data_IF_415413162979
#
_entry.id   IF_415413162979
#
_cell.length_a   1.000
_cell.length_b   1.000
_cell.length_c   1.000
_cell.angle_alpha   90.00
_cell.angle_beta   90.00
_cell.angle_gamma   90.00
#
_symmetry.space_group_name_H-M   'P 1'
#
loop_
_entity.id
_entity.type
_entity.pdbx_description
1 polymer ?
#
# COMPACT_ATOMS: atom_id res chain seq x y z
N UNK A 1 -26.95 -15.94 -37.19
CA UNK A 1 -26.78 -14.68 -38.01
C UNK A 1 -27.09 -13.28 -37.24
N UNK A 2 -26.48 -12.87 -35.95
CA UNK A 2 -26.18 -11.36 -35.34
C UNK A 2 -25.19 -11.34 -34.39
N UNK A 3 -23.80 -11.21 -35.37
CA UNK A 3 -22.34 -11.29 -34.51
C UNK A 3 -21.61 -9.94 -34.81
N UNK A 4 -22.40 -8.55 -34.15
CA UNK A 4 -22.03 -7.53 -34.55
C UNK A 4 -22.35 -6.84 -32.64
N UNK A 5 -21.22 -6.98 -31.91
CA UNK A 5 -20.85 -5.85 -30.79
C UNK A 5 -19.99 -5.90 -29.95
N UNK A 6 -18.81 -6.33 -30.50
CA UNK A 6 -17.26 -6.60 -29.63
C UNK A 6 -16.30 -5.31 -29.77
N UNK A 7 -16.23 -4.39 -30.39
CA UNK A 7 -14.97 -3.06 -30.64
C UNK A 7 -15.59 -1.86 -30.40
N UNK A 8 -15.93 -1.60 -29.64
CA UNK A 8 -15.86 -0.39 -28.71
C UNK A 8 -15.15 -0.57 -27.12
N UNK A 9 -14.32 -1.47 -26.53
CA UNK A 9 -13.77 -1.52 -25.02
C UNK A 9 -12.61 -1.09 -25.54
N UNK A 10 -11.70 -0.64 -26.12
CA UNK A 10 -10.44 -0.28 -26.33
C UNK A 10 -10.13 1.28 -27.12
N UNK A 11 -10.89 2.22 -26.57
CA UNK A 11 -10.94 3.40 -26.76
C UNK A 11 -10.44 4.66 -25.86
N UNK A 12 -11.17 3.95 -24.61
CA UNK A 12 -11.48 4.37 -23.04
C UNK A 12 -9.87 4.87 -22.87
N UNK A 13 -8.80 4.93 -23.12
CA UNK A 13 -7.11 5.06 -22.95
C UNK A 13 -6.70 6.55 -23.29
N UNK A 14 -7.33 7.31 -23.90
CA UNK A 14 -7.00 8.85 -24.29
C UNK A 14 -7.88 9.21 -23.27
N UNK A 15 -8.31 9.40 -22.14
CA UNK A 15 -9.44 10.93 -21.72
C UNK A 15 -8.26 11.80 -21.63
N UNK A 16 -8.83 13.57 -21.87
CA UNK A 16 -8.19 14.24 -22.13
C UNK A 16 -7.62 15.07 -20.14
N UNK A 17 -6.53 15.17 -20.11
CA UNK A 17 -6.10 15.90 -18.89
C UNK A 17 -6.88 17.29 -18.55
N UNK A 18 -7.36 18.01 -19.46
CA UNK A 18 -7.71 19.73 -19.02
C UNK A 18 -9.12 19.26 -18.61
N UNK A 19 -10.10 18.00 -19.09
CA UNK A 19 -11.83 18.49 -18.50
C UNK A 19 -11.97 17.93 -16.92
N UNK A 20 -10.83 17.22 -16.58
CA UNK A 20 -11.21 16.89 -14.75
C UNK A 20 -11.14 18.00 -13.75
N UNK A 21 -10.64 19.33 -13.88
CA UNK A 21 -10.46 20.35 -12.92
C UNK A 21 -11.97 21.14 -12.96
N UNK A 22 -12.53 20.69 -13.92
CA UNK A 22 -14.03 21.28 -14.03
C UNK A 22 -15.54 20.15 -13.98
N UNK A 23 -14.89 19.22 -13.42
CA UNK A 23 -16.56 17.93 -13.50
C UNK A 23 -16.96 17.98 -12.77
N UNK A 24 -17.20 19.17 -11.53
CA UNK A 24 -18.00 19.20 -10.22
C UNK A 24 -19.21 19.98 -10.20
N UNK A 25 -19.94 19.77 -11.26
CA UNK A 25 -21.00 20.70 -11.30
C UNK A 25 -22.42 20.28 -10.64
N UNK A 26 -22.31 19.83 -9.26
CA UNK A 26 -23.73 19.26 -8.15
C UNK A 26 -22.63 19.34 -6.85
N UNK A 27 -23.61 19.48 -6.11
CA UNK A 27 -23.02 20.02 -4.65
C UNK A 27 -21.97 19.02 -4.07
N UNK A 28 -22.44 17.40 -4.22
CA UNK A 28 -22.24 16.21 -3.10
C UNK A 28 -22.01 15.22 -3.75
N UNK A 29 -22.45 14.50 -4.83
CA UNK A 29 -22.63 13.39 -5.33
C UNK A 29 -21.36 13.08 -6.19
N UNK A 30 -21.13 14.02 -6.52
CA UNK A 30 -19.90 13.90 -7.43
C UNK A 30 -18.46 13.89 -6.94
N UNK A 31 -17.92 13.99 -5.91
CA UNK A 31 -17.33 14.28 -4.98
C UNK A 31 -16.31 12.72 -4.90
N UNK A 32 -17.15 11.86 -4.77
CA UNK A 32 -16.47 10.34 -5.04
C UNK A 32 -16.05 9.73 -5.81
N UNK A 33 -16.57 10.17 -6.82
CA UNK A 33 -16.22 9.97 -8.65
C UNK A 33 -14.99 11.03 -9.13
N UNK A 34 -15.03 11.91 -8.16
CA UNK A 34 -13.82 13.12 -8.50
C UNK A 34 -12.20 12.40 -7.93
N UNK A 35 -12.39 12.06 -6.95
CA UNK A 35 -11.73 10.87 -5.76
C UNK A 35 -10.79 10.00 -6.22
N UNK A 36 -11.97 8.93 -6.76
CA UNK A 36 -11.71 7.76 -7.40
C UNK A 36 -10.62 8.64 -9.05
N UNK A 37 -11.11 9.20 -10.20
CA UNK A 37 -10.58 9.52 -10.98
C UNK A 37 -8.98 10.39 -10.35
N UNK A 38 -9.25 11.49 -9.29
CA UNK A 38 -7.61 11.69 -8.91
C UNK A 38 -6.47 10.24 -8.91
N UNK A 39 -7.10 9.41 -7.80
CA UNK A 39 -6.76 8.29 -7.53
C UNK A 39 -6.22 7.33 -8.44
N UNK A 40 -6.96 6.81 -9.54
CA UNK A 40 -6.61 6.51 -11.00
C UNK A 40 -5.10 6.69 -11.47
N UNK A 41 -5.68 8.25 -11.62
CA UNK A 41 -4.70 9.28 -12.72
C UNK A 41 -3.07 9.00 -11.46
N UNK A 42 -3.25 9.21 -10.65
CA UNK A 42 -2.42 9.20 -9.06
C UNK A 42 -1.57 7.65 -9.73
N UNK A 43 -2.29 6.36 -9.56
CA UNK A 43 -1.82 5.38 -9.98
C UNK A 43 -1.59 4.81 -10.99
N UNK A 44 -1.85 5.86 -12.00
CA UNK A 44 -1.30 5.40 -13.68
C UNK A 44 0.15 5.66 -13.31
N UNK A 45 -0.02 6.75 -13.00
CA UNK A 45 1.70 7.65 -12.86
C UNK A 45 2.75 6.91 -12.09
N UNK A 46 2.27 6.78 -10.72
CA UNK A 46 3.42 6.57 -9.57
C UNK A 46 3.73 4.87 -9.85
N UNK A 47 2.63 3.94 -10.29
CA UNK A 47 2.85 2.68 -10.43
C UNK A 47 3.90 1.72 -11.67
N UNK A 48 3.40 2.69 -12.17
CA UNK A 48 5.19 2.31 -13.37
C UNK A 48 6.43 2.64 -13.15
N UNK A 49 6.48 4.24 -12.66
CA UNK A 49 7.32 4.55 -11.98
C UNK A 49 8.34 3.76 -10.80
N UNK A 50 7.80 3.24 -9.74
CA UNK A 50 7.54 2.04 -8.79
C UNK A 50 8.06 1.10 -9.62
N UNK A 51 7.50 0.51 -10.64
CA UNK A 51 7.87 -0.89 -10.73
C UNK A 51 9.04 -1.03 -11.87
N UNK A 52 9.54 0.17 -12.88
CA UNK A 52 9.91 -0.20 -13.88
C UNK A 52 11.66 1.13 -13.80
N UNK A 53 11.47 1.68 -12.89
CA UNK A 53 12.29 2.87 -12.37
C UNK A 53 13.19 2.65 -11.26
N UNK A 54 12.10 2.95 -10.02
CA UNK A 54 12.73 2.75 -8.57
C UNK A 54 12.64 1.60 -8.12
N UNK A 55 12.18 0.48 -7.97
CA UNK A 55 12.41 -1.02 -7.31
C UNK A 55 13.72 -1.67 -8.05
N UNK A 56 13.74 -1.36 -9.73
CA UNK A 56 15.23 -1.91 -10.15
C UNK A 56 16.13 -1.15 -9.83
N UNK A 57 16.28 -0.05 -9.35
CA UNK A 57 17.53 0.98 -9.50
C UNK A 57 17.79 0.55 -7.86
N UNK A 58 16.52 0.71 -6.63
CA UNK A 58 17.39 0.14 -5.44
C UNK A 58 17.88 -1.40 -5.48
N UNK A 59 17.27 -2.51 -6.21
CA UNK A 59 17.95 -3.77 -5.97
C UNK A 59 19.91 -4.11 -6.54
N UNK A 60 19.30 -2.75 -8.00
CA UNK A 60 21.01 -2.76 -8.17
C UNK A 60 21.54 -2.22 -7.22
N UNK A 61 21.65 -1.17 -6.64
CA UNK A 61 22.58 -0.95 -5.32
C UNK A 61 22.48 -1.58 -4.76
N UNK A 62 21.16 -1.91 -3.97
CA UNK A 62 21.71 -3.33 -2.81
C UNK A 62 22.45 -4.35 -3.26
N UNK A 63 22.64 -4.79 -4.88
CA UNK A 63 23.41 -6.22 -5.31
C UNK A 63 24.88 -5.54 -4.90
N UNK A 64 25.08 -4.92 -5.75
CA UNK A 64 26.25 -3.77 -6.55
C UNK A 64 26.95 -3.01 -5.45
N UNK A 65 26.66 -2.10 -4.74
CA UNK A 65 27.04 -0.58 -3.85
C UNK A 65 27.40 -0.41 -2.50
N UNK A 66 26.15 -1.63 -2.17
CA UNK A 66 25.85 -1.79 -0.80
C UNK A 66 26.97 -2.81 0.03
N UNK A 67 27.63 -2.85 1.06
CA UNK A 67 28.36 -3.24 2.03
C UNK A 67 27.94 -4.28 2.94
N UNK A 68 26.34 -4.62 2.53
CA UNK A 68 25.60 -5.35 3.40
C UNK A 68 26.11 -6.42 3.40
N UNK A 69 25.64 -7.80 4.29
CA UNK A 69 26.09 -8.92 4.61
C UNK A 69 24.83 -9.93 3.20
N UNK A 70 25.51 -10.60 2.74
CA UNK A 70 24.92 -11.71 1.16
C UNK A 70 23.34 -11.68 2.10
N UNK A 71 23.11 -12.36 3.93
CA UNK A 71 21.51 -12.42 3.48
C UNK A 71 20.86 -11.48 4.01
N UNK A 72 21.43 -10.03 4.03
CA UNK A 72 20.40 -8.84 4.35
C UNK A 72 20.17 -8.70 2.90
N UNK A 73 21.15 -8.71 2.13
CA UNK A 73 20.96 -8.65 0.44
C UNK A 73 19.82 -9.13 -0.15
N UNK A 74 20.30 -10.42 0.35
CA UNK A 74 19.02 -11.22 -0.44
C UNK A 74 17.41 -11.01 0.19
N UNK A 75 17.29 -10.54 1.10
CA UNK A 75 16.41 -10.67 1.88
C UNK A 75 15.74 -9.24 1.34
N UNK A 76 16.44 -8.24 0.93
CA UNK A 76 16.06 -6.93 0.58
C UNK A 76 15.69 -7.13 -1.13
N UNK A 77 16.50 -7.67 -2.06
CA UNK A 77 16.44 -7.79 -3.25
C UNK A 77 14.70 -8.82 -3.07
N UNK A 78 14.69 -10.01 -2.23
CA UNK A 78 13.31 -10.27 -2.41
C UNK A 78 12.34 -9.58 -2.06
N UNK A 79 12.10 -8.47 -0.79
CA UNK A 79 11.49 -7.39 -0.75
C UNK A 79 11.26 -6.57 -1.94
N UNK A 80 12.42 -6.19 -2.42
CA UNK A 80 11.68 -5.09 -3.57
C UNK A 80 11.03 -5.96 -4.63
N UNK A 81 11.67 -7.17 -5.16
CA UNK A 81 10.81 -8.06 -6.10
C UNK A 81 9.08 -8.15 -5.76
N UNK A 82 8.91 -8.70 -4.41
CA UNK A 82 7.31 -9.02 -3.83
C UNK A 82 7.21 -6.96 -4.01
N UNK A 83 7.65 -6.43 -3.96
CA UNK A 83 6.93 -4.93 -3.65
C UNK A 83 6.57 -4.59 -5.48
N UNK A 84 7.44 -5.21 -6.21
CA UNK A 84 6.97 -4.79 -7.65
C UNK A 84 6.06 -5.76 -7.78
N UNK A 85 5.94 -7.01 -7.33
CA UNK A 85 4.83 -7.94 -7.52
C UNK A 85 2.99 -7.37 -7.01
N UNK A 86 3.45 -6.43 -5.87
CA UNK A 86 2.37 -6.07 -5.10
C UNK A 86 1.96 -4.95 -5.99
N UNK A 87 2.79 -3.92 -6.54
CA UNK A 87 2.43 -2.76 -7.70
C UNK A 87 1.82 -3.39 -8.64
N UNK A 88 2.03 -4.50 -9.21
CA UNK A 88 1.65 -4.82 -10.60
C UNK A 88 0.09 -5.31 -10.38
N UNK A 89 0.03 -5.86 -8.92
CA UNK A 89 -1.15 -6.59 -8.96
C UNK A 89 -2.15 -5.02 -8.16
N UNK A 90 -1.70 -4.83 -7.31
CA UNK A 90 -2.78 -3.64 -6.50
C UNK A 90 -2.75 -1.96 -8.03
N UNK A 91 -1.44 -2.18 -8.67
CA UNK A 91 -1.84 -0.78 -9.72
C UNK A 91 -2.42 -0.85 -11.31
N UNK A 92 -2.28 -2.06 -12.07
CA UNK A 92 -2.78 -2.67 -12.89
C UNK A 92 -3.82 -3.71 -12.74
N UNK A 93 -3.67 -5.41 -12.13
CA UNK A 93 -4.21 -6.28 -11.92
C UNK A 93 -5.37 -6.35 -11.26
N UNK A 94 -5.84 -5.52 -10.11
CA UNK A 94 -6.82 -5.23 -8.86
C UNK A 94 -6.28 -4.02 -8.05
N UNK A 95 -7.27 -2.83 -8.63
CA UNK A 95 -7.53 -1.80 -7.96
C UNK A 95 -8.41 -1.66 -7.30
N UNK A 96 -8.44 -1.85 -5.79
CA UNK A 96 -9.07 -1.79 -4.59
C UNK A 96 -9.84 -0.39 -4.33
N UNK A 97 -10.78 -0.04 -4.34
CA UNK A 97 -11.54 1.23 -3.39
C UNK A 97 -12.46 0.77 -2.28
N UNK A 98 -11.95 1.47 -1.53
CA UNK A 98 -13.05 1.00 -0.14
C UNK A 98 -14.10 2.57 0.09
N UNK A 99 -15.37 2.16 -0.70
CA UNK A 99 -16.44 2.76 0.11
C UNK A 99 -16.98 3.29 1.36
N UNK A 100 -16.06 3.03 2.61
CA UNK A 100 -16.01 3.43 3.47
C UNK A 100 -16.80 4.95 4.00
N UNK A 101 -18.02 4.90 4.76
CA UNK A 101 -18.50 3.59 5.87
C UNK A 101 -19.11 2.94 5.54
N UNK A 102 -19.95 2.85 4.42
CA UNK A 102 -20.78 1.80 3.41
C UNK A 102 -19.38 0.85 3.26
N UNK A 103 -19.93 -0.55 3.32
CA UNK A 103 -18.80 -1.75 3.64
C UNK A 103 -18.69 -2.24 2.08
N UNK A 104 -18.31 -1.52 1.16
CA UNK A 104 -18.35 -2.01 -0.21
C UNK A 104 -17.14 -2.01 -0.60
N UNK A 105 -16.30 -2.79 -1.03
CA UNK A 105 -15.25 -2.77 -2.11
C UNK A 105 -15.55 -2.89 -3.53
N UNK A 106 -15.18 -1.45 -4.11
CA UNK A 106 -15.12 -1.42 -5.61
C UNK A 106 -13.72 -2.05 -5.95
N UNK A 107 -13.84 -2.65 -7.18
CA UNK A 107 -12.83 -2.98 -8.27
C UNK A 107 -12.69 -2.47 -9.52
N UNK A 108 -11.75 -1.57 -9.82
CA UNK A 108 -11.44 -1.19 -10.92
C UNK A 108 -9.89 -2.32 -11.38
N UNK A 109 -9.38 -2.84 -12.98
CA UNK A 109 -8.19 -3.04 -13.17
C UNK A 109 -8.68 -4.48 -14.30
N UNK A 110 -7.58 -4.57 -14.88
CA UNK A 110 -7.58 -6.11 -15.72
C UNK A 110 -8.12 -7.67 -15.04
N UNK A 111 -8.64 -7.82 -13.82
CA UNK A 111 -8.83 -8.78 -13.42
C UNK A 111 -10.19 -8.75 -12.51
N UNK A 112 -10.57 -7.41 -12.50
CA UNK A 112 -11.88 -6.93 -12.22
C UNK A 112 -13.38 -7.14 -13.01
N UNK A 113 -13.35 -8.24 -13.69
CA UNK A 113 -14.34 -8.79 -14.66
C UNK A 113 -15.58 -9.45 -13.73
N UNK A 114 -16.85 -9.59 -14.42
CA UNK A 114 -18.01 -10.12 -13.82
C UNK A 114 -17.57 -11.73 -13.38
N UNK A 115 -17.24 -12.14 -14.08
CA UNK A 115 -16.51 -13.45 -13.39
C UNK A 115 -15.75 -14.39 -12.87
N UNK A 116 -15.19 -13.07 -12.21
CA UNK A 116 -13.89 -13.21 -10.89
C UNK A 116 -13.81 -12.73 -9.69
N UNK A 117 -14.56 -13.48 -8.95
CA UNK A 117 -15.03 -13.52 -7.71
C UNK A 117 -14.40 -12.66 -7.21
N UNK A 118 -15.02 -11.30 -6.34
CA UNK A 118 -14.32 -10.44 -5.92
C UNK A 118 -13.19 -10.64 -4.40
N UNK A 119 -13.83 -11.91 -3.55
CA UNK A 119 -13.54 -12.44 -2.65
C UNK A 119 -12.01 -13.11 -2.83
N UNK A 120 -12.12 -13.31 -3.96
CA UNK A 120 -10.45 -14.19 -4.64
C UNK A 120 -9.44 -13.23 -4.71
N UNK A 121 -10.03 -11.83 -5.26
CA UNK A 121 -9.01 -11.09 -5.74
C UNK A 121 -8.52 -10.25 -4.38
N UNK A 122 -9.52 -9.90 -3.51
CA UNK A 122 -9.33 -9.59 -2.54
C UNK A 122 -8.15 -10.34 -1.32
N UNK A 123 -8.50 -11.48 -1.31
CA UNK A 123 -7.97 -12.37 -0.72
C UNK A 123 -6.37 -12.28 -1.39
N UNK A 124 -5.94 -12.41 -2.69
CA UNK A 124 -4.66 -12.46 -3.58
C UNK A 124 -3.97 -11.26 -3.27
N UNK A 125 -4.99 -9.73 -2.65
CA UNK A 125 -4.53 -8.55 -2.35
C UNK A 125 -3.97 -8.77 -0.89
N UNK A 126 -4.59 -9.49 -0.12
CA UNK A 126 -3.65 -9.54 1.52
C UNK A 126 -2.49 -10.38 1.34
N UNK A 127 -2.72 -11.45 0.48
CA UNK A 127 -1.39 -12.40 0.03
C UNK A 127 -0.43 -11.56 -0.25
N UNK A 128 -0.80 -10.22 -1.39
CA UNK A 128 0.65 -9.83 -1.59
C UNK A 128 1.08 -8.51 -0.69
N UNK A 129 0.39 -8.47 0.18
CA UNK A 129 0.67 -7.57 1.17
C UNK A 129 1.27 -8.20 2.16
N UNK A 130 0.98 -9.36 2.76
CA UNK A 130 1.80 -9.96 3.55
C UNK A 130 2.87 -10.34 3.21
N UNK A 131 3.13 -11.15 1.56
CA UNK A 131 4.65 -11.40 1.29
C UNK A 131 5.15 -10.33 1.12
N UNK A 132 5.02 -9.09 0.99
CA UNK A 132 6.07 -7.77 1.10
C UNK A 132 6.66 -7.72 2.92
N UNK A 133 5.63 -7.95 3.50
CA UNK A 133 6.16 -7.54 5.10
C UNK A 133 7.14 -8.53 5.52
N UNK A 134 6.92 -9.62 5.14
CA UNK A 134 7.62 -11.25 5.64
C UNK A 134 9.31 -10.52 5.89
N UNK A 135 10.04 -10.24 4.67
CA UNK A 135 11.13 -9.96 4.03
C UNK A 135 11.38 -8.64 4.49
N UNK A 136 10.37 -7.48 5.06
CA UNK A 136 10.64 -6.79 5.55
C UNK A 136 11.25 -7.05 6.84
N UNK A 137 10.40 -7.68 7.73
CA UNK A 137 10.36 -7.65 9.26
C UNK A 137 11.79 -8.37 9.30
N UNK A 138 11.96 -9.42 8.26
CA UNK A 138 13.57 -10.08 8.78
C UNK A 138 14.45 -9.07 8.57
N UNK A 139 14.94 -8.27 7.77
CA UNK A 139 15.63 -7.20 7.65
C UNK A 139 15.56 -6.81 8.49
N UNK A 140 14.99 -6.23 9.22
CA UNK A 140 14.16 -4.84 10.31
C UNK A 140 14.93 -5.79 11.78
N UNK A 141 14.81 -7.13 11.79
CA UNK A 141 15.76 -7.94 13.02
C UNK A 141 16.69 -8.38 12.81
N UNK A 142 17.31 -8.41 11.80
CA UNK A 142 18.55 -8.48 11.46
C UNK A 142 19.28 -7.36 11.20
N UNK A 143 18.76 -6.15 10.97
CA UNK A 143 19.38 -5.02 10.85
C UNK A 143 19.81 -4.74 12.54
N UNK A 144 18.44 -4.62 13.21
CA UNK A 144 18.46 -4.14 14.78
C UNK A 144 19.75 -5.22 15.38
N UNK A 145 19.55 -6.70 15.43
CA UNK A 145 20.43 -7.24 16.02
C UNK A 145 22.00 -6.97 15.59
N UNK A 146 22.23 -6.38 14.42
CA UNK A 146 23.61 -6.29 13.51
C UNK A 146 24.31 -4.74 14.59
N UNK A 147 23.35 -3.97 14.77
CA UNK A 147 23.04 -2.38 15.42
C UNK A 147 23.38 -2.70 17.38
N UNK A 148 23.35 -3.63 17.54
CA UNK A 148 23.55 -3.54 19.37
C UNK A 148 24.70 -4.04 19.74
N UNK A 149 24.96 -3.05 20.33
CA UNK A 149 26.27 -3.82 21.51
C UNK A 149 26.64 -5.04 21.51
N UNK A 150 27.82 -5.62 21.68
CA UNK A 150 27.83 -7.14 22.05
C UNK A 150 27.39 -7.16 23.20
N UNK A 151 27.47 -6.51 24.22
CA UNK A 151 27.30 -7.04 25.64
C UNK A 151 25.32 -6.66 26.25
N UNK A 152 24.40 -6.38 24.89
CA UNK A 152 23.54 -6.15 24.92
C UNK A 152 22.70 -6.74 25.21
N UNK A 153 21.69 -7.54 26.47
CA UNK A 153 20.78 -8.57 26.76
C UNK A 153 20.02 -8.59 25.75
N UNK A 154 19.72 -7.77 25.22
CA UNK A 154 18.57 -7.64 23.74
C UNK A 154 19.17 -8.60 22.50
N UNK A 155 20.72 -9.18 22.95
CA UNK A 155 21.21 -10.02 21.22
C UNK A 155 20.28 -11.39 21.16
N UNK A 156 19.62 -11.34 20.32
CA UNK A 156 18.90 -12.57 20.11
C UNK A 156 19.49 -13.67 19.56
N UNK A 157 20.30 -15.13 19.90
CA UNK A 157 20.71 -16.16 19.10
C UNK A 157 19.36 -16.50 17.67
N UNK A 158 20.64 -16.76 17.32
CA UNK A 158 19.95 -17.19 15.52
C UNK A 158 18.79 -17.83 15.23
N UNK A 159 18.20 -18.82 16.47
CA UNK A 159 17.17 -19.82 16.51
C UNK A 159 15.98 -19.03 17.22
N UNK A 160 16.43 -18.01 18.33
CA UNK A 160 15.33 -17.45 18.92
C UNK A 160 14.75 -15.70 17.73
N UNK A 161 15.91 -15.38 16.94
CA UNK A 161 15.26 -14.80 15.18
C UNK A 161 14.46 -15.62 14.80
N UNK A 162 14.74 -16.70 14.75
CA UNK A 162 14.00 -17.69 13.74
C UNK A 162 12.29 -17.91 14.10
N UNK A 163 12.38 -18.33 15.35
CA UNK A 163 11.09 -18.62 15.90
C UNK A 163 10.48 -17.32 16.28
N UNK A 164 10.90 -16.43 16.38
CA UNK A 164 10.58 -14.75 16.64
C UNK A 164 9.63 -14.53 15.14
N UNK A 165 10.39 -14.68 13.96
CA UNK A 165 10.11 -14.25 12.84
C UNK A 165 8.74 -15.44 12.31
N UNK A 166 8.97 -16.82 12.86
CA UNK A 166 7.92 -17.78 12.58
C UNK A 166 6.26 -17.57 13.13
N UNK A 167 6.43 -17.00 14.59
CA UNK A 167 5.13 -16.65 15.07
C UNK A 167 4.94 -15.71 14.18
N UNK A 168 5.08 -14.50 13.85
CA UNK A 168 5.34 -12.90 13.13
C UNK A 168 4.67 -13.68 12.07
N UNK A 169 5.00 -14.72 11.06
CA UNK A 169 4.68 -15.03 9.90
C UNK A 169 3.58 -15.83 9.82
N UNK A 170 3.19 -16.68 10.95
CA UNK A 170 1.97 -17.31 11.16
C UNK A 170 0.87 -15.90 11.46
N UNK A 171 1.27 -15.10 12.34
CA UNK A 171 -0.23 -14.49 12.44
C UNK A 171 -0.17 -13.69 11.41
N UNK A 172 1.10 -13.20 10.48
CA UNK A 172 0.14 -12.81 9.21
C UNK A 172 -0.16 -13.42 8.52
N UNK A 173 0.01 -14.55 8.02
CA UNK A 173 -0.83 -15.83 7.14
C UNK A 173 -1.92 -15.66 7.49
N UNK A 174 -2.35 -15.69 9.14
CA UNK A 174 -3.91 -16.08 9.33
C UNK A 174 -4.97 -14.91 8.97
N UNK A 175 -4.39 -13.36 8.90
CA UNK A 175 -5.24 -12.70 7.72
C UNK A 175 -5.46 -12.72 6.22
N UNK A 176 -4.53 -13.28 5.53
CA UNK A 176 -4.61 -14.25 4.54
C UNK A 176 -5.81 -15.22 4.12
N UNK A 177 -6.04 -16.02 5.52
CA UNK A 177 -7.12 -17.00 5.78
C UNK A 177 -8.52 -16.39 5.87
N UNK A 178 -8.02 -15.41 6.93
CA UNK A 178 -9.75 -14.80 7.60
C UNK A 178 -10.00 -13.77 6.36
N UNK A 179 -9.43 -13.38 5.38
CA UNK A 179 -9.93 -12.12 4.13
C UNK A 179 -10.31 -13.53 3.47
N UNK A 180 -9.63 -14.85 3.12
CA UNK A 180 -10.13 -15.46 2.49
C UNK A 180 -11.39 -16.09 2.99
N UNK A 181 -11.94 -16.57 4.24
CA UNK A 181 -12.94 -17.47 5.16
C UNK A 181 -14.05 -16.15 5.34
N UNK A 182 -13.86 -14.65 5.59
CA UNK A 182 -14.93 -14.33 6.14
C UNK A 182 -15.06 -12.67 5.26
N UNK A 183 -14.73 -13.08 3.56
CA UNK A 183 -15.14 -12.32 2.88
C UNK A 183 -16.30 -11.95 2.62
N UNK A 184 -17.38 -12.85 3.13
CA UNK A 184 -18.61 -13.24 2.57
C UNK A 184 -19.67 -12.06 1.88
N UNK A 185 -20.03 -11.98 0.49
CA UNK A 185 -20.71 -11.34 -0.09
C UNK A 185 -22.39 -11.18 0.45
N UNK A 186 -22.59 -10.19 0.91
CA UNK A 186 -24.20 -9.73 1.73
C UNK A 186 -25.11 -10.32 0.44
N UNK A 187 -26.21 -10.93 1.17
CA UNK A 187 -27.48 -11.66 0.23
C UNK A 187 -28.04 -10.48 -0.22
N UNK A 188 -27.63 -9.27 0.75
CA UNK A 188 -28.80 -7.88 0.04
C UNK A 188 -27.95 -6.88 -1.17
N UNK A 189 -27.07 -7.64 -1.28
CA UNK A 189 -25.83 -7.08 -1.98
C UNK A 189 -27.07 -6.30 -3.30
N UNK A 190 -27.57 -6.94 -4.68
CA UNK A 190 -28.56 -5.79 -5.08
C UNK A 190 -29.09 -4.72 -4.46
N UNK A 191 -30.35 -4.99 -3.92
CA UNK A 191 -30.75 -4.14 -3.16
C UNK A 191 -30.20 -2.83 -2.58
N UNK A 192 -28.72 -3.18 -2.16
CA UNK A 192 -27.85 -2.35 -1.67
C UNK A 192 -27.28 -1.39 -2.81
N UNK A 193 -26.95 -2.16 -4.06
CA UNK A 193 -26.56 -1.07 -5.01
C UNK A 193 -27.36 -0.70 -6.01
N UNK A 194 -28.62 -0.81 -5.52
CA UNK A 194 -29.39 0.10 -6.27
C UNK A 194 -30.07 1.38 -5.75
N UNK A 195 -29.63 1.35 -4.04
CA UNK A 195 -29.99 2.66 -3.40
C UNK A 195 -29.12 4.09 -4.52
N UNK A 196 -29.85 5.32 -4.38
CA UNK A 196 -29.59 6.57 -4.87
C UNK A 196 -28.36 6.65 -4.85
N UNK A 197 -27.73 6.62 -3.43
CA UNK A 197 -26.44 7.30 -3.05
C UNK A 197 -25.37 6.23 -3.35
N UNK A 198 -25.23 5.13 -3.84
CA UNK A 198 -24.37 3.90 -4.26
C UNK A 198 -24.64 3.46 -5.75
N UNK A 199 -26.04 3.99 -6.33
CA UNK A 199 -26.34 3.07 -7.79
C UNK A 199 -24.75 3.26 -9.13
N UNK A 200 -24.06 5.03 -8.97
CA UNK A 200 -22.93 4.95 -9.71
C UNK A 200 -21.75 4.27 -9.60
N UNK A 201 -22.03 3.06 -8.53
CA UNK A 201 -20.74 2.28 -8.95
C UNK A 201 -21.02 1.40 -9.74
N UNK A 202 -22.34 0.66 -10.44
CA UNK A 202 -22.66 0.38 -11.53
C UNK A 202 -22.46 1.09 -12.56
N UNK A 203 -22.08 2.52 -12.67
CA UNK A 203 -21.58 2.48 -14.01
C UNK A 203 -19.87 2.82 -14.31
N UNK A 204 -19.36 2.30 -12.97
CA UNK A 204 -17.84 1.85 -13.28
C UNK A 204 -17.65 0.71 -13.03
N UNK A 205 -17.92 -0.11 -12.52
CA UNK A 205 -18.27 -1.55 -12.02
C UNK A 205 -19.01 -2.53 -11.85
N UNK A 206 -19.12 -3.94 -12.64
CA UNK A 206 -19.90 -4.93 -12.20
C UNK A 206 -19.50 -5.41 -11.36
N UNK A 207 -17.87 -5.44 -10.85
CA UNK A 207 -17.49 -6.01 -9.61
C UNK A 207 -16.96 -5.49 -8.19
N UNK A 208 -17.97 -5.66 -7.40
CA UNK A 208 -17.89 -5.05 -6.60
C UNK A 208 -18.10 -6.05 -5.06
N UNK A 209 -17.61 -6.16 -3.76
CA UNK A 209 -17.77 -6.95 -2.98
C UNK A 209 -18.64 -6.37 -1.51
N UNK A 210 -20.27 -6.22 -1.64
CA UNK A 210 -20.57 -5.71 -0.57
C UNK A 210 -20.93 -6.36 0.55
N UNK A 211 -20.42 -6.29 1.84
CA UNK A 211 -19.98 -7.00 3.11
C UNK A 211 -21.31 -6.97 4.05
N UNK A 212 -22.21 -5.62 3.56
CA UNK A 212 -23.45 -5.72 4.66
C UNK A 212 -23.77 -4.82 4.30
N UNK A 213 -25.02 -4.20 4.71
CA UNK A 213 -26.11 -3.65 4.28
C UNK A 213 -26.29 -1.96 4.81
N UNK A 214 -25.41 -1.76 6.10
CA UNK A 214 -25.42 -0.57 6.63
C UNK A 214 -23.93 0.28 7.09
N UNK A 215 -23.46 1.11 7.25
CA UNK A 215 -22.52 1.57 7.89
C UNK A 215 -22.20 0.92 9.76
N UNK A 216 -20.95 0.38 9.55
CA UNK A 216 -20.61 -0.36 10.63
C UNK A 216 -21.29 -1.92 10.48
N UNK A 217 -22.27 -2.58 9.81
CA UNK A 217 -22.82 -3.53 9.80
C UNK A 217 -21.98 -4.16 7.85
N UNK A 218 -20.69 -5.36 8.97
CA UNK A 218 -19.57 -5.63 8.13
C UNK A 218 -19.68 -7.15 7.38
N UNK A 219 -21.10 -7.69 8.36
CA UNK A 219 -21.22 -8.87 8.40
C UNK A 219 -20.12 -9.91 9.34
N UNK A 220 -19.89 -11.00 8.69
CA UNK A 220 -19.00 -11.95 9.09
C UNK A 220 -17.43 -11.13 9.03
N UNK A 221 -17.40 -10.72 7.82
CA UNK A 221 -15.88 -9.66 7.69
C UNK A 221 -15.75 -8.86 8.71
N UNK A 222 -16.32 -8.86 9.67
CA UNK A 222 -15.89 -8.36 11.43
C UNK A 222 -14.95 -9.42 11.76
N UNK A 223 -15.36 -10.90 11.65
CA UNK A 223 -14.35 -11.93 12.25
C UNK A 223 -13.01 -11.00 12.15
N UNK A 224 -12.64 -10.95 10.20
CA UNK A 224 -11.41 -11.15 9.76
C UNK A 224 -11.04 -9.49 10.53
N UNK A 225 -11.14 -8.56 10.64
CA UNK A 225 -11.26 -7.33 11.61
C UNK A 225 -10.69 -7.51 12.98
N UNK A 226 -11.34 -8.50 13.51
CA UNK A 226 -10.63 -8.47 14.66
C UNK A 226 -9.30 -9.99 15.13
N UNK A 227 -9.27 -10.33 13.87
CA UNK A 227 -7.87 -11.19 13.58
C UNK A 227 -6.66 -10.29 13.00
N UNK A 228 -7.15 -9.06 12.31
CA UNK A 228 -6.33 -7.90 11.76
C UNK A 228 -6.20 -7.04 12.87
N UNK A 229 -6.78 -6.55 13.60
CA UNK A 229 -6.25 -5.86 15.14
C UNK A 229 -5.53 -6.62 15.50
N UNK A 230 -5.69 -7.84 16.40
CA UNK A 230 -4.58 -8.99 16.41
C UNK A 230 -3.33 -9.00 15.77
N UNK A 231 -3.46 -8.90 14.96
CA UNK A 231 -2.18 -9.12 14.10
C UNK A 231 -1.23 -7.64 13.96
N UNK A 232 -2.27 -6.18 14.01
CA UNK A 232 -1.46 -5.44 13.73
C UNK A 232 -0.86 -5.14 15.42
N UNK A 233 -1.47 -5.52 16.79
CA UNK A 233 -1.26 -5.74 18.11
C UNK A 233 0.18 -6.20 18.29
N UNK A 234 0.13 -7.46 18.11
CA UNK A 234 0.77 -8.28 17.48
C UNK A 234 2.65 -7.84 17.01
N UNK A 235 2.11 -7.06 15.70
CA UNK A 235 3.57 -7.12 14.81
C UNK A 235 3.74 -5.56 14.92
N UNK A 236 3.16 -4.81 15.13
CA UNK A 236 3.25 -3.40 15.52
C UNK A 236 3.81 -3.14 16.83
N UNK A 237 4.06 -4.29 18.04
CA UNK A 237 4.33 -4.55 19.11
C UNK A 237 5.88 -4.77 19.06
N UNK A 238 5.86 -5.55 18.01
CA UNK A 238 7.47 -6.11 17.95
C UNK A 238 8.40 -4.88 17.28
N UNK A 239 7.58 -4.48 16.30
CA UNK A 239 7.75 -3.17 15.14
C UNK A 239 8.73 -1.99 16.13
N UNK A 240 7.71 -1.37 16.94
CA UNK A 240 7.90 -0.13 17.57
C UNK A 240 8.75 -0.96 18.94
N UNK A 241 9.08 -1.88 19.49
CA UNK A 241 10.01 -2.42 20.13
C UNK A 241 11.40 -2.35 19.79
N UNK A 242 11.18 -2.69 18.39
CA UNK A 242 13.05 -2.84 17.68
C UNK A 242 13.13 -1.14 17.50
N UNK A 243 12.01 0.13 16.67
CA UNK A 243 12.25 1.24 16.45
C UNK A 243 12.75 1.74 17.52
N UNK A 244 12.00 1.48 18.53
CA UNK A 244 12.18 1.92 20.07
C UNK A 244 13.87 1.92 20.49
N UNK A 245 14.45 0.49 20.34
CA UNK A 245 15.35 0.59 20.61
C UNK A 245 16.53 0.89 19.72
N UNK A 246 16.19 1.01 18.37
CA UNK A 246 17.31 1.79 17.13
C UNK A 246 16.84 3.32 17.43
N UNK A 247 15.94 4.12 17.76
CA UNK A 247 16.25 5.66 17.97
C UNK A 247 17.11 5.81 19.14
N UNK A 248 16.57 5.44 20.61
CA UNK A 248 17.27 5.68 21.63
C UNK A 248 18.46 5.55 21.63
N UNK A 249 18.88 4.43 20.80
CA UNK A 249 20.75 4.07 21.20
C UNK A 249 21.22 4.82 20.12
N UNK A 250 20.52 4.85 18.66
CA UNK A 250 21.46 5.32 17.88
C UNK A 250 20.80 7.08 16.94
N UNK A 251 19.76 7.48 17.89
CA UNK A 251 19.83 9.21 17.81
C UNK A 251 18.61 9.03 15.99
N UNK A 252 18.23 8.26 15.60
CA UNK A 252 17.91 8.45 13.98
C UNK A 252 16.54 8.84 13.97
N UNK A 253 15.60 9.67 13.84
CA UNK A 253 14.30 10.22 13.28
C UNK A 253 13.66 9.74 12.68
N UNK A 254 13.80 8.64 11.58
CA UNK A 254 13.52 8.62 10.19
C UNK A 254 12.45 7.17 10.55
N UNK A 255 13.12 6.55 11.90
CA UNK A 255 12.55 5.04 11.84
C UNK A 255 11.02 5.40 12.77
N UNK A 256 10.61 6.62 12.72
CA UNK A 256 9.13 7.14 13.26
C UNK A 256 8.28 6.76 11.48
N UNK A 257 8.95 7.83 11.16
CA UNK A 257 7.96 7.89 9.75
C UNK A 257 7.66 6.70 8.94
N UNK A 258 8.76 5.50 8.86
CA UNK A 258 8.03 4.31 8.76
C UNK A 258 7.14 3.36 8.94
N UNK A 259 6.80 4.22 10.79
CA UNK A 259 5.67 3.13 11.40
C UNK A 259 4.36 4.02 10.56
N UNK A 260 4.95 5.29 10.58
CA UNK A 260 3.29 6.17 10.14
C UNK A 260 2.80 5.31 9.09
N UNK A 261 3.49 5.19 7.91
CA UNK A 261 3.30 5.07 6.44
C UNK A 261 2.62 3.15 6.75
N UNK A 262 3.48 2.38 7.27
CA UNK A 262 3.02 1.40 7.24
C UNK A 262 1.93 0.53 8.14
N UNK A 263 1.71 1.36 9.32
CA UNK A 263 -0.02 1.04 10.38
C UNK A 263 -0.73 1.81 9.91
N UNK A 264 -0.26 3.23 9.99
CA UNK A 264 -2.03 4.07 9.39
C UNK A 264 -2.82 3.52 8.31
N UNK A 265 -2.38 2.96 7.36
CA UNK A 265 -3.48 2.30 6.81
C UNK A 265 -4.31 1.38 7.07
N UNK A 266 -3.65 0.64 8.09
CA UNK A 266 -4.25 -0.67 8.80
C UNK A 266 -5.35 -0.29 9.59
N UNK A 267 -4.62 1.24 10.45
CA UNK A 267 -5.38 1.44 11.30
C UNK A 267 -6.59 2.23 10.81
N UNK A 268 -6.43 2.84 9.91
CA UNK A 268 -7.45 3.87 9.05
C UNK A 268 -8.48 3.05 8.82
N UNK A 269 -7.76 2.02 7.96
CA UNK A 269 -8.68 0.72 7.50
C UNK A 269 -10.05 0.12 8.49
N UNK A 270 -9.15 0.06 10.00
CA UNK A 270 -10.00 -0.85 10.90
C UNK A 270 -11.05 0.92 11.62
N UNK A 271 -10.57 1.50 11.59
CA UNK A 271 -11.57 2.74 12.33
C UNK A 271 -12.69 2.76 11.31
N UNK A 272 -12.41 2.77 9.38
CA UNK A 272 -13.42 3.33 8.45
C UNK A 272 -14.39 2.55 8.64
N UNK A 273 -14.25 1.15 8.59
CA UNK A 273 -15.20 -0.27 8.64
C UNK A 273 -16.13 -0.47 9.91
N UNK A 274 -15.20 -0.05 10.71
CA UNK A 274 -16.01 -0.97 12.51
C UNK A 274 -16.73 0.28 12.68
N UNK A 275 -15.93 1.48 12.94
CA UNK A 275 -16.60 2.42 13.29
C UNK A 275 -18.04 3.46 12.70
N UNK A 276 -17.57 3.50 11.70
CA UNK A 276 -18.64 4.72 10.60
C UNK A 276 -18.52 5.68 10.75
N UNK A 277 -17.82 6.36 9.95
CA UNK A 277 -17.79 7.75 10.18
C UNK A 277 -19.25 8.67 10.10
N UNK A 278 -20.12 8.36 10.50
CA UNK A 278 -21.42 8.82 10.55
C UNK A 278 -22.07 10.03 11.50
N UNK A 279 -20.88 10.31 12.27
CA UNK A 279 -21.82 11.61 12.92
C UNK A 279 -20.45 12.59 12.36
N UNK A 280 -19.32 12.45 11.94
CA UNK A 280 -18.94 13.32 11.12
C UNK A 280 -19.03 13.89 10.06
N UNK A 281 -18.78 15.22 9.35
CA UNK A 281 -19.45 16.05 8.41
C UNK A 281 -18.75 15.45 7.36
N UNK A 282 -20.01 15.09 6.56
CA UNK A 282 -19.63 14.62 4.90
C UNK A 282 -18.71 15.47 4.33
N UNK A 283 -18.17 16.49 4.68
CA UNK A 283 -16.98 17.16 3.93
C UNK A 283 -15.56 16.17 4.30
N UNK A 284 -15.30 15.50 5.90
CA UNK A 284 -14.22 15.13 5.53
C UNK A 284 -14.07 13.77 5.19
N UNK A 285 -15.17 12.78 5.35
CA UNK A 285 -14.97 10.94 4.67
C UNK A 285 -14.39 11.28 3.55
N UNK A 286 -14.43 12.15 2.36
CA UNK A 286 -13.60 11.75 0.92
C UNK A 286 -12.16 11.83 1.12
N UNK A 287 -11.43 13.24 1.68
CA UNK A 287 -10.39 13.13 2.32
C UNK A 287 -9.57 12.15 3.01
N UNK A 288 -9.76 11.99 3.89
CA UNK A 288 -10.02 10.62 4.83
C UNK A 288 -9.68 9.06 3.70
N UNK A 289 -11.07 8.89 2.80
CA UNK A 289 -10.40 7.96 1.53
C UNK A 289 -9.20 8.06 0.61
N UNK A 290 -9.31 9.20 0.41
CA UNK A 290 -8.14 9.58 -0.46
C UNK A 290 -6.62 9.53 0.20
N UNK A 291 -6.40 9.52 1.66
CA UNK A 291 -5.72 9.65 2.09
C UNK A 291 -5.20 8.33 2.58
N UNK A 292 -6.63 7.62 3.37
CA UNK A 292 -6.00 5.63 3.05
C UNK A 292 -5.41 4.93 1.48
N UNK A 293 -6.34 5.85 0.84
CA UNK A 293 -6.13 5.07 -0.67
C UNK A 293 -4.23 5.25 -0.74
N UNK A 294 -4.43 6.50 -1.19
CA UNK A 294 -2.78 6.65 -1.40
C UNK A 294 -1.53 6.51 -0.44
N UNK A 295 -2.16 6.19 0.95
CA UNK A 295 -1.10 5.82 2.06
C UNK A 295 -1.25 3.88 1.69
N UNK A 296 -2.28 3.52 1.48
CA UNK A 296 -2.15 2.05 1.00
C UNK A 296 -1.40 1.82 -0.12
N UNK A 297 -1.59 2.56 -1.26
CA UNK A 297 -1.06 2.54 -2.30
C UNK A 297 0.34 3.06 -2.55
N UNK A 298 1.38 3.88 -1.72
CA UNK A 298 2.86 4.37 -1.68
C UNK A 298 3.60 3.43 -0.93
N UNK A 299 3.35 2.37 -0.37
CA UNK A 299 4.29 1.62 0.48
C UNK A 299 5.82 1.24 -0.24
N UNK A 300 5.62 0.84 -1.57
CA UNK A 300 6.14 0.16 -2.10
C UNK A 300 7.50 1.59 -3.18
N UNK A 301 6.42 2.69 -3.30
CA UNK A 301 7.55 3.97 -3.36
C UNK A 301 7.93 4.82 -2.39
N UNK A 302 8.10 4.85 -1.43
CA UNK A 302 8.01 5.21 0.17
C UNK A 302 9.27 4.09 0.38
N UNK A 303 9.14 2.92 0.55
CA UNK A 303 10.33 2.21 0.94
C UNK A 303 11.39 2.31 -0.06
N UNK A 304 11.20 2.88 -1.54
CA UNK A 304 12.61 2.45 -2.59
C UNK A 304 12.99 4.09 -1.90
N UNK A 305 12.40 5.31 -2.01
CA UNK A 305 12.73 6.77 -1.55
C UNK A 305 13.21 6.86 -0.52
N UNK A 306 13.18 5.77 0.85
CA UNK A 306 14.04 6.17 2.09
C UNK A 306 15.21 5.40 2.08
N UNK A 307 15.35 4.38 1.39
CA UNK A 307 16.44 3.45 0.81
C UNK A 307 17.23 4.21 0.38
N UNK A 308 16.81 4.84 -0.88
CA UNK A 308 17.59 5.79 -1.84
C UNK A 308 18.37 7.32 -0.61
N UNK A 309 17.76 7.81 -0.37
CA UNK A 309 17.81 9.00 0.62
C UNK A 309 18.79 8.40 1.53
N UNK A 310 18.86 7.71 2.15
CA UNK A 310 19.57 6.81 3.30
C UNK A 310 21.09 6.18 2.69
N UNK A 311 21.04 5.62 2.02
CA UNK A 311 22.39 4.72 1.08
C UNK A 311 22.92 5.75 1.24
N UNK A 312 24.33 5.59 1.68
CA UNK A 312 25.83 6.38 1.60
C UNK A 312 26.36 6.94 0.21
N UNK A 313 26.41 5.76 -0.69
CA UNK A 313 26.61 5.52 -2.38
C UNK A 313 25.75 6.49 -2.65
N UNK A 314 24.40 6.68 -2.82
CA UNK A 314 23.17 7.69 -3.63
C UNK A 314 24.19 8.73 -2.66
N UNK A 315 23.97 9.31 -1.53
CA UNK A 315 23.90 10.26 -1.06
C UNK A 315 25.58 10.63 -1.84
N UNK A 316 26.77 10.10 -1.46
CA UNK A 316 28.09 10.58 -2.41
C UNK A 316 27.92 10.72 -3.90
N UNK A 317 27.15 9.75 -4.35
CA UNK A 317 26.85 10.35 -6.04
C UNK A 317 26.55 11.80 -6.14
N UNK A 318 25.24 12.25 -5.48
CA UNK A 318 24.78 13.24 -5.46
C UNK A 318 25.33 14.31 -4.72
N UNK A 319 26.15 14.21 -4.16
CA UNK A 319 27.21 15.52 -3.44
C UNK A 319 27.80 15.73 -4.94
N UNK A 320 28.64 14.97 -5.25
CA UNK A 320 29.63 14.96 -6.62
C UNK A 320 28.69 15.44 -7.76
N UNK A 321 27.42 15.16 -7.66
CA UNK A 321 27.08 15.59 -9.30
C UNK A 321 26.71 17.20 -8.67
N UNK A 322 26.74 17.61 -7.25
CA UNK A 322 26.45 19.33 -7.13
C UNK A 322 27.42 19.79 -6.93
N UNK A 323 28.92 19.16 -6.72
CA UNK A 323 29.82 20.08 -6.54
C UNK A 323 30.26 20.07 -7.83
N UNK A 324 30.02 19.68 -9.10
CA UNK A 324 30.40 19.38 -10.20
C UNK A 324 29.98 20.59 -10.90
N UNK A 325 28.07 20.84 -10.65
CA UNK A 325 27.63 22.07 -11.20
C UNK A 325 28.11 23.08 -10.64
N UNK A 326 28.15 23.24 -9.33
CA UNK A 326 28.81 24.32 -8.79
C UNK A 326 30.26 24.83 -9.55
N UNK A 327 31.05 23.93 -9.89
CA UNK A 327 32.59 24.49 -10.64
C UNK A 327 32.28 25.25 -11.77
N UNK A 328 31.20 24.45 -12.37
CA UNK A 328 30.97 24.49 -13.95
C UNK A 328 30.28 26.17 -14.03
N UNK A 329 29.80 25.97 -13.21
CA UNK A 329 29.00 28.04 -13.05
C UNK A 329 29.97 28.62 -12.66
N UNK A 330 30.68 28.80 -11.74
CA UNK A 330 32.08 29.44 -11.09
C UNK A 330 33.37 29.36 -12.51
N UNK A 331 33.09 28.51 -13.17
CA UNK A 331 33.90 28.90 -14.61
C UNK A 331 33.26 29.50 -15.55
N UNK A 332 32.16 29.57 -15.87
CA UNK A 332 31.53 30.21 -16.77
C UNK A 332 31.60 32.21 -16.34
N UNK A 333 31.34 32.27 -15.18
CA UNK A 333 31.27 33.58 -14.33
C UNK A 333 32.82 33.90 -14.55
N UNK A 334 34.29 33.17 -14.33
CA UNK A 334 35.01 34.05 -14.37
C UNK A 334 35.70 34.08 -15.75
N UNK A 335 34.75 33.73 -16.95
CA UNK A 335 34.91 33.99 -18.41
C UNK A 335 34.23 35.28 -19.03
N UNK A 336 32.96 35.03 -18.35
CA UNK A 336 32.24 36.57 -19.09
C UNK A 336 32.85 37.73 -17.54
#
# INVERSE_FOLDING_TARGET
MNDRNRNTRNDLLFYDMRSAIWCCPEPYQNLSVCYLSIEYRARRIYWPISVFLLNPFVIFVVARKTFMSPDCKAAYVCHHILLIGFDVYNGLLYRMYTLAPMPIFVCTGVLCTEDVSPRLLLTIQSFWTIAMCVPYLFIMLRMHQKMMPSESPFILSKRTQCAVLIVLYATLVTNVYGFAAWSTESSKKAEILNQDHVRWIKTVTDNCLVLGARPGDIGDFGNELVVLLFSVVINFTFYVFIIYQVVFKIGKQIALLTCIFFFSPLVMLFIMLRFGFTSSSDVWLPYVRFVFLMLYSLPSLYHSIVFIVKSPWCIQQLCRYSLKSITEQSTVLRLS
#
